data_IF_702056531877
#
_entry.id   IF_702056531877
#
_cell.length_a   1.000
_cell.length_b   1.000
_cell.length_c   1.000
_cell.angle_alpha   90.00
_cell.angle_beta   90.00
_cell.angle_gamma   90.00
#
_symmetry.space_group_name_H-M   'P 1'
#
loop_
_entity.id
_entity.type
_entity.pdbx_description
1 polymer ?
#
# COMPACT_ATOMS: atom_id res chain seq x y z
N UNK A 1 -7.83 -5.90 -9.12
CA UNK A 1 -7.63 -7.30 -8.30
C UNK A 1 -6.08 -6.82 -7.62
N UNK A 2 -5.01 -6.98 -7.84
CA UNK A 2 -4.02 -6.50 -7.77
C UNK A 2 -3.65 -5.24 -6.79
N UNK A 3 -4.25 -3.92 -7.15
CA UNK A 3 -4.75 -2.71 -5.99
C UNK A 3 -5.88 -2.68 -4.66
N UNK A 4 -6.75 -3.58 -5.05
CA UNK A 4 -7.71 -4.01 -4.25
C UNK A 4 -7.07 -4.96 -2.82
N UNK A 5 -6.12 -5.90 -3.11
CA UNK A 5 -5.65 -6.60 -1.98
C UNK A 5 -4.81 -6.17 -1.60
N UNK A 6 -4.05 -5.55 -2.42
CA UNK A 6 -2.65 -4.77 -1.92
C UNK A 6 -2.92 -3.34 -0.65
N UNK A 7 -4.09 -3.00 -1.17
CA UNK A 7 -4.77 -1.92 -0.46
C UNK A 7 -5.70 -2.67 0.76
N UNK A 8 -6.13 -4.31 0.59
CA UNK A 8 -6.38 -4.67 1.98
C UNK A 8 -5.60 -4.81 3.02
N UNK A 9 -4.63 -5.08 2.73
CA UNK A 9 -2.83 -5.42 3.56
C UNK A 9 -2.76 -3.99 3.76
N UNK A 10 -2.31 -2.99 3.34
CA UNK A 10 -2.17 -1.86 3.83
C UNK A 10 -2.99 -1.20 4.65
N UNK A 11 -4.33 -1.38 4.57
CA UNK A 11 -5.73 -0.95 5.08
C UNK A 11 -5.40 -1.53 6.13
N UNK A 12 -5.63 -3.13 6.70
CA UNK A 12 -5.41 -3.51 7.40
C UNK A 12 -4.32 -3.55 8.71
N UNK A 13 -2.75 -3.20 7.64
CA UNK A 13 -1.61 -2.49 8.68
C UNK A 13 -2.22 -1.21 9.20
N UNK A 14 -2.41 -0.21 8.65
CA UNK A 14 -2.47 1.05 8.95
C UNK A 14 -4.05 1.27 10.27
N UNK A 15 -4.98 0.17 10.05
CA UNK A 15 -6.35 0.30 11.09
C UNK A 15 -5.92 -0.74 12.08
N UNK A 16 -5.07 -1.51 11.96
CA UNK A 16 -5.44 -2.99 12.74
C UNK A 16 -4.39 -3.42 13.82
N UNK A 17 -3.08 -2.94 13.11
CA UNK A 17 -1.64 -3.52 13.55
C UNK A 17 -1.61 -3.08 15.21
N UNK A 18 -2.38 -2.22 15.63
CA UNK A 18 -2.27 -1.59 16.88
C UNK A 18 -3.37 -2.39 17.70
N UNK A 19 -4.08 -2.93 17.43
CA UNK A 19 -5.16 -3.30 17.58
C UNK A 19 -4.25 -4.87 18.29
N UNK A 20 -3.93 -5.86 16.99
CA UNK A 20 -3.19 -6.94 16.98
C UNK A 20 -1.97 -6.37 18.35
N UNK A 21 -1.27 -5.69 18.28
CA UNK A 21 -0.33 -5.45 19.42
C UNK A 21 -0.67 -5.52 20.69
N UNK A 22 -1.59 -4.41 21.12
CA UNK A 22 -2.86 -4.71 22.51
C UNK A 22 -2.91 -6.00 22.98
N UNK A 23 -3.42 -6.70 21.97
CA UNK A 23 -4.36 -8.12 21.88
C UNK A 23 -3.06 -9.19 22.14
N UNK A 24 -1.93 -9.43 21.54
CA UNK A 24 -0.72 -9.72 21.64
C UNK A 24 -0.19 -9.37 23.07
N UNK A 25 -0.30 -8.74 24.04
CA UNK A 25 -0.36 -8.04 25.13
C UNK A 25 0.69 -7.10 25.26
N UNK A 26 1.25 -6.70 24.39
CA UNK A 26 2.17 -5.32 24.41
C UNK A 26 1.85 -3.96 24.95
N UNK A 27 2.49 -3.58 25.75
CA UNK A 27 2.68 -2.43 26.68
C UNK A 27 2.12 -1.26 25.28
N UNK A 28 1.20 -0.50 25.55
CA UNK A 28 1.03 1.38 25.17
C UNK A 28 2.46 1.77 24.01
N UNK A 29 3.59 1.64 24.70
CA UNK A 29 4.44 1.97 24.69
C UNK A 29 5.35 1.17 23.74
N UNK A 30 5.54 -0.14 23.65
CA UNK A 30 5.95 -1.52 22.59
C UNK A 30 4.81 -0.99 21.59
N UNK A 31 3.40 -1.11 21.69
CA UNK A 31 2.45 -1.06 20.57
C UNK A 31 2.60 0.04 19.68
N UNK A 32 2.66 0.84 20.05
CA UNK A 32 3.11 2.38 19.63
C UNK A 32 4.97 2.08 18.22
N UNK A 33 5.94 1.44 18.78
CA UNK A 33 7.03 1.17 18.54
C UNK A 33 6.79 -0.05 17.60
N UNK A 34 5.73 -0.62 17.65
CA UNK A 34 5.14 -1.66 16.43
C UNK A 34 4.77 -1.19 15.61
N UNK A 35 3.87 -0.40 15.78
CA UNK A 35 3.37 0.66 14.46
C UNK A 35 4.06 1.70 13.80
N UNK A 36 4.81 2.29 14.77
CA UNK A 36 5.82 3.57 14.03
C UNK A 36 6.93 2.67 12.98
N UNK A 37 7.12 1.31 13.45
CA UNK A 37 8.40 0.57 12.60
C UNK A 37 8.05 0.22 11.32
N UNK A 38 6.51 -0.19 11.26
CA UNK A 38 6.01 -0.07 10.14
C UNK A 38 6.14 0.80 9.11
N UNK A 39 5.30 1.71 9.47
CA UNK A 39 5.46 2.80 8.85
C UNK A 39 6.78 3.37 8.48
N UNK A 40 7.81 3.61 9.09
CA UNK A 40 9.29 3.53 8.61
C UNK A 40 9.30 2.56 8.06
N UNK A 41 9.58 1.53 8.30
CA UNK A 41 9.86 0.81 6.72
C UNK A 41 8.96 1.26 5.32
N UNK A 42 7.54 1.28 5.53
CA UNK A 42 7.15 2.31 3.85
C UNK A 42 8.16 3.15 3.41
N UNK A 43 8.61 4.07 4.41
CA UNK A 43 8.64 5.22 3.89
C UNK A 43 10.43 4.63 3.50
N UNK A 44 11.42 3.78 4.23
CA UNK A 44 12.54 3.79 3.41
C UNK A 44 12.37 3.30 2.03
N UNK A 45 11.51 2.09 1.85
CA UNK A 45 12.18 1.26 0.63
C UNK A 45 10.72 1.58 -0.68
N UNK A 46 9.44 2.64 -0.14
CA UNK A 46 8.71 2.79 -0.77
C UNK A 46 9.45 3.65 -2.23
N UNK A 47 9.76 4.58 -2.27
CA UNK A 47 10.53 5.56 -3.45
C UNK A 47 11.62 4.35 -4.59
N UNK A 48 12.87 3.60 -3.31
CA UNK A 48 13.80 2.30 -4.40
C UNK A 48 12.75 1.78 -4.62
N UNK A 49 11.93 1.16 -4.35
CA UNK A 49 11.35 -0.42 -4.68
C UNK A 49 10.21 0.18 -5.93
N UNK A 50 9.54 1.53 -5.82
CA UNK A 50 9.33 2.43 -7.15
C UNK A 50 10.15 2.36 -8.31
N UNK A 51 10.93 3.28 -8.09
CA UNK A 51 12.48 3.20 -9.22
C UNK A 51 13.12 1.83 -9.70
N UNK A 52 12.75 1.18 -8.86
CA UNK A 52 13.47 -0.36 -9.13
C UNK A 52 13.06 -0.72 -10.14
N UNK A 53 11.30 -0.49 -9.76
CA UNK A 53 10.30 -1.11 -10.88
C UNK A 53 10.08 -0.69 -12.01
N UNK A 54 10.96 0.49 -12.72
CA UNK A 54 10.63 1.09 -13.59
C UNK A 54 11.78 1.13 -14.40
N UNK A 55 12.73 -0.34 -13.87
CA UNK A 55 14.29 -0.11 -14.50
C UNK A 55 14.00 -1.80 -15.01
N UNK A 56 13.09 -2.30 -14.12
CA UNK A 56 13.04 -3.54 -14.28
C UNK A 56 11.37 -4.51 -14.62
N UNK A 57 11.11 -5.84 -15.05
CA UNK A 57 9.93 -5.80 -15.71
C UNK A 57 9.17 -5.53 -14.56
N UNK A 58 8.01 -4.84 -13.95
CA UNK A 58 7.31 -4.55 -12.92
C UNK A 58 7.14 -5.56 -12.29
N UNK A 59 6.24 -6.41 -13.46
CA UNK A 59 5.60 -7.70 -12.60
C UNK A 59 6.79 -8.40 -11.79
N UNK A 60 7.96 -8.82 -11.88
CA UNK A 60 8.99 -9.25 -11.39
C UNK A 60 9.34 -8.53 -9.76
N UNK A 61 9.31 -6.99 -9.71
CA UNK A 61 9.73 -6.53 -8.49
C UNK A 61 7.81 -6.83 -8.28
N UNK A 62 7.49 -6.49 -8.56
CA UNK A 62 5.55 -6.96 -7.36
C UNK A 62 5.59 -8.42 -7.26
N UNK A 63 6.08 -8.96 -7.59
CA UNK A 63 6.09 -10.65 -7.19
C UNK A 63 7.19 -10.66 -6.07
N UNK A 64 8.56 -10.36 -5.89
CA UNK A 64 9.23 -10.11 -5.23
C UNK A 64 8.81 -9.26 -3.81
N UNK A 65 8.34 -8.21 -3.47
CA UNK A 65 7.69 -7.68 -2.91
C UNK A 65 6.06 -8.82 -2.59
N UNK A 66 6.12 -9.17 -3.14
CA UNK A 66 4.36 -10.14 -2.73
C UNK A 66 5.21 -11.17 -1.96
N UNK A 67 5.92 -11.67 -2.22
CA UNK A 67 6.48 -13.18 -1.42
C UNK A 67 7.33 -12.77 -0.34
N UNK A 68 8.07 -11.70 -0.65
CA UNK A 68 8.71 -11.50 1.02
C UNK A 68 7.42 -11.60 1.94
N UNK A 69 6.68 -10.45 1.86
CA UNK A 69 5.62 -9.53 2.51
C UNK A 69 5.02 -10.79 3.13
N UNK A 70 4.47 -11.81 1.83
CA UNK A 70 3.71 -12.84 2.62
C UNK A 70 4.50 -14.23 3.63
N UNK A 71 6.04 -14.07 2.94
CA UNK A 71 7.04 -14.92 3.95
C UNK A 71 7.13 -14.53 5.55
N UNK A 72 7.37 -13.31 5.39
CA UNK A 72 6.99 -11.82 6.52
C UNK A 72 5.90 -12.39 7.66
N UNK A 73 4.87 -12.53 6.86
CA UNK A 73 3.50 -12.72 7.36
C UNK A 73 3.02 -14.09 7.94
N UNK A 74 3.79 -14.81 7.64
CA UNK A 74 3.75 -16.31 8.09
C UNK A 74 4.95 -16.25 9.44
N UNK A 75 6.31 -15.66 8.87
CA UNK A 75 7.07 -16.36 9.91
C UNK A 75 6.59 -15.38 11.54
N UNK A 76 5.44 -14.41 10.78
CA UNK A 76 5.09 -13.53 12.16
C UNK A 76 3.97 -14.28 13.16
N UNK A 77 3.37 -14.90 11.95
CA UNK A 77 2.09 -16.10 12.57
C UNK A 77 2.59 -17.08 13.41
N UNK A 78 3.57 -17.75 13.07
CA UNK A 78 4.18 -18.88 13.90
C UNK A 78 5.19 -18.62 15.20
N UNK A 79 5.48 -17.07 15.56
CA UNK A 79 6.09 -16.27 16.18
C UNK A 79 4.85 -16.59 17.44
N UNK A 80 5.44 -16.45 19.10
CA UNK A 80 4.69 -16.12 20.27
C UNK A 80 4.46 -14.59 20.55
N UNK A 81 2.63 -14.40 20.48
CA UNK A 81 2.52 -12.93 20.49
C UNK A 81 3.25 -11.84 21.54
N UNK A 82 4.00 -12.26 22.23
CA UNK A 82 5.03 -11.41 22.86
C UNK A 82 6.65 -11.76 22.60
N UNK A 83 6.43 -11.78 21.68
CA UNK A 83 8.51 -11.89 21.14
C UNK A 83 8.16 -10.56 20.62
N UNK A 84 9.17 -10.03 20.90
CA UNK A 84 9.88 -8.73 20.78
C UNK A 84 10.69 -8.60 18.70
N UNK A 85 10.97 -9.41 18.64
CA UNK A 85 10.63 -9.83 16.59
C UNK A 85 9.91 -9.14 16.04
N UNK A 86 8.47 -9.16 16.82
CA UNK A 86 7.21 -8.53 15.44
C UNK A 86 7.81 -7.54 15.00
N UNK A 87 8.37 -6.44 16.28
CA UNK A 87 8.65 -5.17 15.43
C UNK A 87 9.94 -4.70 14.34
N UNK A 88 10.65 -5.63 14.43
CA UNK A 88 11.62 -6.02 13.76
C UNK A 88 10.84 -6.41 12.21
N UNK A 89 10.22 -7.25 12.30
CA UNK A 89 9.34 -8.11 11.28
C UNK A 89 8.47 -7.53 10.46
N UNK A 90 7.75 -5.88 11.82
CA UNK A 90 6.68 -5.39 10.90
C UNK A 90 7.18 -3.74 10.23
N UNK A 91 8.70 -3.55 10.44
CA UNK A 91 9.57 -3.02 9.87
C UNK A 91 9.54 -3.43 8.25
N UNK A 92 10.12 -4.56 8.12
CA UNK A 92 10.31 -5.16 6.90
C UNK A 92 9.17 -5.39 6.15
N UNK A 93 8.00 -6.03 6.88
CA UNK A 93 6.66 -6.17 6.30
C UNK A 93 6.06 -5.05 5.69
N UNK A 94 5.80 -3.79 6.62
CA UNK A 94 5.69 -2.46 5.59
C UNK A 94 6.68 -1.81 4.79
N UNK A 95 7.91 -2.17 4.84
CA UNK A 95 8.18 -1.98 3.88
C UNK A 95 8.83 -2.59 2.33
N UNK A 96 7.93 -3.79 2.02
CA UNK A 96 7.47 -4.44 1.14
C UNK A 96 5.87 -4.23 0.35
N UNK A 97 5.29 -4.06 1.51
CA UNK A 97 3.45 -3.77 1.68
C UNK A 97 3.31 -2.66 0.77
N UNK A 98 4.09 -1.43 1.27
CA UNK A 98 3.42 -0.21 0.96
C UNK A 98 3.45 0.50 -0.35
N UNK A 99 4.94 -0.18 -0.78
CA UNK A 99 4.56 0.10 -2.23
C UNK A 99 4.10 -1.09 -3.77
N UNK A 100 3.19 -1.72 -2.96
CA UNK A 100 2.88 -2.57 -3.84
C UNK A 100 1.36 -1.79 -4.72
N UNK A 101 0.95 -0.76 -4.04
CA UNK A 101 -0.66 -0.50 -4.41
C UNK A 101 -0.02 0.48 -5.59
N UNK A 102 0.95 1.61 -5.35
CA UNK A 102 1.95 1.87 -6.49
C UNK A 102 2.43 1.37 -7.41
N UNK A 103 3.07 0.30 -7.13
CA UNK A 103 3.44 -0.70 -8.38
C UNK A 103 2.08 -1.48 -9.00
N UNK A 104 1.23 -1.50 -8.54
CA UNK A 104 0.32 -2.48 -9.39
C UNK A 104 -1.28 -1.72 -10.19
N UNK A 105 -0.83 -0.09 -9.78
CA UNK A 105 -1.22 0.90 -10.45
C UNK A 105 -0.80 1.53 -11.74
N UNK A 106 1.08 1.78 -11.18
CA UNK A 106 1.78 1.68 -12.33
C UNK A 106 1.35 0.27 -13.62
N UNK A 107 1.55 -0.94 -12.99
CA UNK A 107 1.18 -2.08 -13.74
C UNK A 107 0.15 -2.39 -14.57
N UNK A 108 -0.92 -1.18 -13.82
CA UNK A 108 -2.25 -0.79 -14.86
C UNK A 108 -2.14 -0.11 -16.08
N UNK A 109 -1.38 0.89 -15.42
CA UNK A 109 -0.96 2.55 -16.17
C UNK A 109 -0.29 2.23 -17.21
N UNK A 110 0.63 0.72 -17.47
CA UNK A 110 1.13 0.49 -18.44
C UNK A 110 0.36 -0.53 -19.91
N UNK A 111 -0.74 -0.13 -19.70
CA UNK A 111 -1.62 -1.11 -20.37
C UNK A 111 -3.04 0.30 -20.83
N UNK A 112 -2.97 1.23 -20.63
CA UNK A 112 -3.76 2.25 -20.22
C UNK A 112 -3.39 3.23 -21.19
N UNK A 113 -3.59 3.49 -21.79
CA UNK A 113 -3.37 4.97 -23.62
C UNK A 113 -3.31 6.00 -22.35
N UNK A 114 -2.47 6.74 -22.78
CA UNK A 114 -2.03 8.56 -21.89
C UNK A 114 -3.02 8.99 -21.48
N UNK A 115 -3.98 9.23 -22.70
CA UNK A 115 -5.05 10.10 -22.94
C UNK A 115 -6.30 9.37 -21.55
N UNK A 116 -6.02 8.64 -21.36
CA UNK A 116 -7.21 7.65 -20.50
C UNK A 116 -6.98 7.39 -18.79
N UNK A 117 -5.57 7.76 -19.01
CA UNK A 117 -4.99 7.26 -17.46
C UNK A 117 -5.68 8.39 -16.30
N UNK A 118 -5.67 9.37 -16.70
CA UNK A 118 -6.67 9.74 -15.63
C UNK A 118 -7.95 9.70 -15.19
N UNK A 119 -8.63 9.15 -16.11
CA UNK A 119 -9.98 8.36 -15.99
C UNK A 119 -9.97 7.37 -15.32
N UNK A 120 -9.05 6.64 -15.91
CA UNK A 120 -8.74 5.35 -15.20
C UNK A 120 -8.34 4.89 -13.35
N UNK A 121 -7.81 6.49 -13.14
CA UNK A 121 -7.13 6.22 -12.19
C UNK A 121 -7.84 6.72 -11.31
N UNK A 122 -9.59 7.31 -11.23
CA UNK A 122 -10.57 7.13 -10.22
C UNK A 122 -10.71 5.40 -10.20
N UNK A 123 -10.97 4.58 -11.06
CA UNK A 123 -11.42 3.22 -11.43
C UNK A 123 -10.27 2.25 -10.08
N UNK A 124 -9.15 2.71 -10.55
CA UNK A 124 -7.57 2.12 -9.71
C UNK A 124 -8.20 2.40 -7.68
N UNK A 125 -8.00 3.71 -7.76
CA UNK A 125 -8.74 4.28 -6.16
C UNK A 125 -9.91 3.69 -5.52
N UNK A 126 -11.08 3.95 -6.22
CA UNK A 126 -12.31 2.75 -5.98
C UNK A 126 -11.57 1.61 -5.78
N UNK A 127 -11.32 0.80 -6.72
CA UNK A 127 -10.86 -0.59 -5.99
C UNK A 127 -9.73 -0.88 -5.14
N UNK A 128 -8.92 0.24 -5.28
CA UNK A 128 -8.03 0.08 -3.90
C UNK A 128 -8.85 0.29 -2.46
N UNK A 129 -9.79 1.42 -2.17
CA UNK A 129 -10.49 1.87 -1.54
C UNK A 129 -11.63 0.35 -0.92
N UNK A 130 -12.04 0.05 -2.01
CA UNK A 130 -12.80 -1.52 -1.43
C UNK A 130 -12.19 -2.47 -0.20
N UNK A 131 -10.54 -2.42 -0.93
CA UNK A 131 -10.20 -3.40 -0.05
C UNK A 131 -9.36 -2.59 0.93
N UNK A 132 -9.27 -1.53 0.89
CA UNK A 132 -8.74 -0.32 2.30
C UNK A 132 -10.38 -0.77 3.40
N UNK A 133 -11.31 -0.71 2.86
CA UNK A 133 -12.56 -0.91 3.93
C UNK A 133 -12.88 -2.16 4.24
N UNK A 134 -12.58 -3.23 3.65
CA UNK A 134 -12.94 -4.59 4.19
C UNK A 134 -11.97 -5.15 4.90
N UNK A 135 -10.63 -4.77 5.57
CA UNK A 135 -9.39 -5.00 6.02
C UNK A 135 -9.83 -4.77 7.39
N UNK A 136 -10.20 -3.26 8.17
CA UNK A 136 -10.44 -3.26 9.53
C UNK A 136 -11.95 -4.16 9.55
N UNK A 137 -12.56 -4.48 8.76
CA UNK A 137 -14.06 -5.41 8.92
C UNK A 137 -13.44 -6.86 8.92
N UNK A 138 -12.74 -7.52 8.20
CA UNK A 138 -12.39 -8.73 8.14
C UNK A 138 -11.63 -9.29 9.26
N UNK A 139 -10.19 -8.36 9.48
CA UNK A 139 -9.49 -8.48 10.78
C UNK A 139 -9.67 -8.31 11.57
N UNK A 140 -10.62 -7.12 12.13
CA UNK A 140 -11.35 -7.11 13.45
C UNK A 140 -12.26 -7.96 14.03
N UNK A 141 -13.09 -8.95 13.27
CA UNK A 141 -13.62 -9.77 13.46
C UNK A 141 -12.76 -10.70 13.51
N UNK A 142 -11.32 -11.08 13.28
CA UNK A 142 -10.86 -12.31 13.55
C UNK A 142 -10.12 -12.25 14.47
N UNK A 143 -9.15 -10.59 14.82
CA UNK A 143 -9.17 -10.42 16.45
C UNK A 143 -10.02 -10.89 17.61
N UNK A 144 -10.99 -10.45 17.12
CA UNK A 144 -12.32 -10.78 18.27
C UNK A 144 -12.50 -12.30 18.31
N UNK A 145 -12.40 -13.03 17.47
CA UNK A 145 -12.62 -14.02 17.23
C UNK A 145 -11.98 -15.73 17.74
N UNK A 146 -10.39 -14.75 17.15
CA UNK A 146 -9.33 -15.90 17.38
C UNK A 146 -8.12 -15.66 17.94
N UNK A 147 -7.39 -16.38 17.82
CA UNK A 147 -6.29 -15.85 18.50
C UNK A 147 -5.38 -15.10 17.64
N UNK A 148 -4.61 -13.84 18.20
CA UNK A 148 -3.96 -12.79 17.54
C UNK A 148 -3.12 -12.95 16.33
N UNK A 149 -2.34 -13.99 16.64
CA UNK A 149 -2.24 -14.42 15.24
C UNK A 149 -2.52 -14.71 13.99
N UNK A 150 -4.03 -14.55 14.21
CA UNK A 150 -5.09 -14.56 12.88
C UNK A 150 -5.04 -12.84 12.53
N UNK A 151 -4.93 -11.68 12.74
CA UNK A 151 -3.97 -10.93 12.23
C UNK A 151 -3.03 -10.81 10.86
N UNK A 152 -2.35 -12.46 11.30
CA UNK A 152 -0.51 -12.12 10.08
C UNK A 152 -1.08 -13.18 9.29
N UNK A 153 -1.59 -14.17 9.76
CA UNK A 153 -2.58 -15.04 8.85
C UNK A 153 -3.50 -14.94 8.04
N UNK A 154 -4.08 -13.72 7.95
CA UNK A 154 -5.14 -12.68 6.67
C UNK A 154 -4.47 -12.22 5.95
N UNK A 155 -3.13 -11.68 6.77
CA UNK A 155 -2.54 -10.72 5.60
C UNK A 155 -1.99 -11.49 4.66
N UNK A 156 -1.19 -12.55 5.16
CA UNK A 156 -0.48 -13.50 4.75
C UNK A 156 -1.25 -14.25 3.66
N UNK A 157 -2.12 -14.63 3.31
CA UNK A 157 -3.56 -15.31 2.87
C UNK A 157 -4.10 -14.59 1.75
N UNK A 158 -3.89 -13.90 1.73
CA UNK A 158 -3.95 -12.11 0.79
C UNK A 158 -2.85 -12.55 0.33
N UNK A 159 -1.27 -12.23 0.76
CA UNK A 159 -0.86 -11.96 -0.07
C UNK A 159 -0.26 -13.13 -0.61
N UNK A 160 -0.51 -14.51 -0.37
CA UNK A 160 0.06 -15.90 -1.39
C UNK A 160 -1.13 -15.37 -2.16
N UNK A 161 -2.73 -15.68 -2.21
CA UNK A 161 -3.29 -15.40 -3.42
C UNK A 161 -3.05 -14.38 -4.31
N UNK A 162 -2.87 -13.19 -4.02
CA UNK A 162 -2.17 -12.49 -5.11
C UNK A 162 -0.52 -12.49 -5.53
N UNK A 163 -0.17 -13.24 -5.11
CA UNK A 163 1.33 -14.05 -5.54
C UNK A 163 1.14 -15.25 -6.51
N UNK A 164 0.16 -16.13 -6.67
CA UNK A 164 -0.27 -16.96 -7.16
C UNK A 164 -1.29 -16.33 -8.12
N UNK A 165 -2.08 -15.72 -8.18
CA UNK A 165 -2.64 -15.04 -9.47
C UNK A 165 -2.00 -14.12 -10.08
N UNK A 166 -1.03 -13.05 -9.76
CA UNK A 166 -0.24 -12.59 -10.64
C UNK A 166 1.08 -13.60 -11.43
N UNK A 167 1.53 -14.32 -10.65
CA UNK A 167 2.01 -15.96 -11.09
C UNK A 167 1.51 -16.76 -12.19
N UNK A 168 0.55 -17.10 -11.99
CA UNK A 168 -0.60 -17.64 -12.83
C UNK A 168 -0.65 -16.37 -14.29
N UNK A 169 -0.98 -15.12 -13.80
CA UNK A 169 -1.50 -14.37 -15.14
C UNK A 169 -0.37 -13.96 -16.35
N UNK A 170 1.35 -13.72 -15.33
CA UNK A 170 2.07 -13.76 -16.00
C UNK A 170 3.02 -15.07 -16.96
N UNK A 171 2.28 -16.01 -16.87
CA UNK A 171 2.62 -17.14 -17.47
C UNK A 171 1.74 -16.72 -19.07
N UNK A 172 0.69 -16.24 -19.15
CA UNK A 172 -0.59 -16.37 -19.97
C UNK A 172 -0.44 -14.80 -20.62
N UNK A 173 0.22 -13.78 -20.13
CA UNK A 173 0.36 -12.65 -20.87
C UNK A 173 1.79 -12.26 -20.69
N UNK A 174 2.04 -11.91 -21.97
CA UNK A 174 3.74 -10.70 -22.33
C UNK A 174 3.26 -9.94 -21.53
N UNK A 175 4.81 -9.29 -21.46
CA UNK A 175 5.10 -8.01 -20.47
C UNK A 175 5.53 -6.96 -21.05
N UNK A 176 4.35 -5.75 -20.87
CA UNK A 176 5.40 -4.60 -21.81
C UNK A 176 7.00 -4.27 -21.67
N UNK A 177 7.12 -3.92 -22.70
CA UNK A 177 8.25 -3.76 -22.41
C UNK A 177 9.10 -2.97 -21.65
N UNK A 178 10.82 -2.66 -20.69
CA UNK A 178 10.45 -1.88 -19.99
C UNK A 178 10.67 -0.64 -20.71
N UNK A 179 10.98 0.03 -22.06
CA UNK A 179 11.04 1.09 -22.14
C UNK A 179 9.77 1.60 -22.69
N UNK A 180 8.69 1.10 -22.63
CA UNK A 180 7.23 1.26 -22.90
C UNK A 180 6.05 1.50 -21.34
N UNK A 181 6.55 0.91 -19.92
CA UNK A 181 6.29 1.17 -18.92
C UNK A 181 6.38 2.67 -18.46
N UNK A 182 5.25 2.96 -17.94
CA UNK A 182 4.79 4.52 -17.20
C UNK A 182 5.38 4.29 -16.10
N UNK A 183 6.23 6.18 -15.67
CA UNK A 183 6.48 5.98 -14.85
C UNK A 183 5.88 6.21 -12.81
N UNK A 184 6.91 5.06 -12.50
CA UNK A 184 6.17 4.95 -10.96
C UNK A 184 6.01 6.67 -10.41
N UNK A 185 4.61 6.73 -10.04
CA UNK A 185 4.65 7.52 -8.66
C UNK A 185 4.50 7.41 -7.72
N UNK A 186 5.67 7.92 -6.71
CA UNK A 186 4.69 7.37 -4.74
C UNK A 186 3.93 8.05 -4.74
N UNK A 187 2.71 7.06 -4.57
CA UNK A 187 1.52 7.60 -4.04
C UNK A 187 1.74 7.86 -2.51
N UNK A 188 1.79 9.14 -2.07
CA UNK A 188 1.58 9.00 -0.42
C UNK A 188 0.03 8.92 0.20
N UNK A 189 0.22 7.91 0.87
CA UNK A 189 -1.43 7.95 1.39
C UNK A 189 -2.56 9.17 1.53
N UNK A 190 -3.07 9.28 0.55
CA UNK A 190 -4.57 10.05 0.36
C UNK A 190 -4.58 11.66 0.70
N UNK A 191 -3.32 12.11 0.47
CA UNK A 191 -3.02 13.37 -0.04
C UNK A 191 -3.44 14.07 -1.19
N UNK A 192 -4.09 13.22 -2.24
CA UNK A 192 -4.43 13.17 -3.55
C UNK A 192 -4.88 14.80 -3.02
N UNK A 193 -6.28 15.43 -2.90
CA UNK A 193 -6.48 16.58 -2.72
C UNK A 193 -5.98 17.63 -1.77
N UNK A 194 -5.66 17.43 -0.88
CA UNK A 194 -4.42 18.36 -0.16
C UNK A 194 -3.23 18.68 -0.42
N UNK A 195 -2.26 17.67 -0.82
CA UNK A 195 -1.16 18.06 -1.72
C UNK A 195 -1.30 18.41 -2.96
N UNK A 196 -2.59 18.35 -3.92
CA UNK A 196 -2.71 19.21 -4.78
C UNK A 196 -3.02 20.47 -4.78
N UNK A 197 -4.10 20.54 -4.08
CA UNK A 197 -4.29 21.55 -3.79
C UNK A 197 -3.13 22.99 -2.64
N UNK A 198 -2.42 22.01 -1.70
CA UNK A 198 -1.44 22.68 -1.33
C UNK A 198 -0.24 22.92 -2.18
N UNK A 199 -0.04 22.28 -2.93
CA UNK A 199 0.94 22.16 -4.14
C UNK A 199 0.48 23.62 -5.35
N UNK A 200 -0.99 23.26 -5.42
CA UNK A 200 -1.43 24.59 -6.26
C UNK A 200 -1.32 26.45 -5.64
N UNK A 201 -1.20 26.01 -4.28
CA UNK A 201 -1.20 26.99 -3.10
C UNK A 201 -0.20 27.65 -2.99
N UNK A 202 1.29 27.04 -2.80
CA UNK A 202 2.49 27.11 -2.44
C UNK A 202 2.90 27.58 -4.01
N UNK A 203 2.67 27.46 -5.47
CA UNK A 203 3.19 27.76 -6.29
C UNK A 203 2.57 29.11 -7.06
N UNK A 204 1.51 29.71 -6.67
CA UNK A 204 0.55 30.47 -6.97
C UNK A 204 -0.41 30.76 -5.91
N UNK A 205 0.25 31.71 -4.52
CA UNK A 205 -0.24 31.40 -3.21
C UNK A 205 -1.72 32.75 -3.52
N UNK A 206 -1.54 33.44 -4.82
CA UNK A 206 -2.18 34.83 -4.67
C UNK A 206 -3.67 34.49 -5.84
N UNK A 207 -3.41 33.34 -6.55
CA UNK A 207 -4.53 32.69 -7.56
C UNK A 207 -6.05 32.83 -7.16
N UNK A 208 -6.21 32.71 -5.55
CA UNK A 208 -7.38 32.26 -4.88
C UNK A 208 -8.01 33.63 -4.53
N UNK A 209 -7.53 34.73 -4.51
CA UNK A 209 -7.64 36.52 -3.74
C UNK A 209 -9.15 36.90 -5.20
N UNK A 210 -9.83 37.02 -4.79
CA UNK A 210 -10.80 37.95 -5.62
C UNK A 210 -10.43 39.22 -6.13
N UNK A 211 -9.56 39.14 -7.05
CA UNK A 211 -9.43 40.54 -7.77
C UNK A 211 -11.13 41.14 -7.67
N UNK A 212 -11.31 42.07 -6.63
CA UNK A 212 -12.79 42.97 -6.98
C UNK A 212 -11.84 43.93 -8.15
N UNK A 213 -12.44 44.03 -9.26
CA UNK A 213 -12.81 44.96 -10.13
C UNK A 213 -13.48 46.40 -9.66
N UNK A 214 -12.55 47.39 -10.12
CA UNK A 214 -13.91 48.55 -9.44
C UNK A 214 -14.89 48.63 -10.45
N UNK A 215 -16.15 49.07 -9.77
CA UNK A 215 -17.29 48.88 -10.47
C UNK A 215 -16.77 50.34 -11.23
N UNK A 216 -16.85 50.52 -12.41
CA UNK A 216 -16.75 52.06 -13.68
C UNK A 216 -17.77 52.56 -13.15
N UNK A 217 -18.15 53.54 -12.29
CA UNK A 217 -18.96 54.69 -12.13
C UNK A 217 -19.11 55.61 -12.92
#
# INVERSE_FOLDING_TARGET
VGTTFASFVQGGMSSMAIVFAIEAGMSTGKATIFVSAGLTGAALLQIPLGRLSDRYPRRIIILFCVFISASIAVIQSLLSNSNDLHIFLNLLFGAFVFPLYGLFAALANDWIPSEKRISASSTLVLASSSGAVVAPIAIGFLLGNFAPSSYFLANASVLIFVGIYISYRTRVREAVPVDKQSPFIPLVARSGQIAHSLGRWIRNPLAVWPREKPEDK
#
